data_IF_281777864177
#
_entry.id   IF_281777864177
#
_cell.length_a   1.000
_cell.length_b   1.000
_cell.length_c   1.000
_cell.angle_alpha   90.00
_cell.angle_beta   90.00
_cell.angle_gamma   90.00
#
_symmetry.space_group_name_H-M   'P 1'
#
loop_
_entity.id
_entity.type
_entity.pdbx_description
1 polymer ?
#
# COMPACT_ATOMS: atom_id res chain seq x y z
N UNK A 1 18.13 17.55 7.59
CA UNK A 1 17.70 16.10 7.32
C UNK A 1 16.53 15.88 8.65
N UNK A 2 15.47 16.41 8.02
CA UNK A 2 14.35 15.61 9.56
C UNK A 2 13.86 14.46 8.70
N UNK A 3 13.89 13.33 9.35
CA UNK A 3 13.27 12.21 9.44
C UNK A 3 11.66 12.37 9.64
N UNK A 4 11.09 12.04 8.76
CA UNK A 4 9.66 12.77 8.90
C UNK A 4 8.62 11.59 8.98
N UNK A 5 9.58 10.26 9.18
CA UNK A 5 8.47 9.23 10.11
C UNK A 5 9.17 7.74 10.53
N UNK A 6 9.16 7.30 11.61
CA UNK A 6 10.33 6.36 12.22
C UNK A 6 9.11 4.87 12.60
N UNK A 7 9.55 4.01 12.71
CA UNK A 7 9.45 2.81 13.77
C UNK A 7 8.88 2.82 14.87
N UNK A 8 8.95 4.55 16.20
CA UNK A 8 8.89 4.97 17.24
C UNK A 8 7.53 5.73 17.04
N UNK A 9 7.56 6.09 15.62
CA UNK A 9 6.29 7.30 15.51
C UNK A 9 5.06 6.46 15.84
N UNK A 10 4.18 7.80 16.33
CA UNK A 10 2.89 7.21 17.02
C UNK A 10 1.79 7.02 15.28
N UNK A 11 1.08 6.20 15.11
CA UNK A 11 0.35 5.78 13.83
C UNK A 11 -0.53 6.94 13.73
N UNK A 12 -0.64 7.23 11.94
CA UNK A 12 -0.77 8.14 11.16
C UNK A 12 -2.15 8.37 11.25
N UNK A 13 -2.96 9.15 12.01
CA UNK A 13 -4.60 8.94 11.35
C UNK A 13 -5.22 10.03 11.10
N UNK A 14 -6.14 9.30 9.92
CA UNK A 14 -6.56 10.95 8.65
C UNK A 14 -8.35 10.14 9.13
N UNK A 15 -9.25 11.60 9.16
CA UNK A 15 -10.38 11.63 9.85
C UNK A 15 -10.82 11.35 8.50
N UNK A 16 -11.66 10.31 8.17
CA UNK A 16 -12.04 10.29 6.21
C UNK A 16 -14.24 11.00 6.36
N UNK A 17 -14.56 10.96 7.53
CA UNK A 17 -15.84 11.72 7.40
C UNK A 17 -16.23 12.15 8.66
N UNK A 18 -17.31 13.02 9.40
CA UNK A 18 -17.29 13.36 10.61
C UNK A 18 -16.28 14.68 11.06
N UNK A 19 -15.36 15.19 10.45
CA UNK A 19 -14.44 16.19 10.68
C UNK A 19 -14.89 17.68 11.49
N UNK A 20 -16.42 17.69 10.50
CA UNK A 20 -17.38 18.82 11.10
C UNK A 20 -18.36 18.82 10.70
N UNK A 21 -19.63 18.62 11.13
CA UNK A 21 -21.20 18.12 11.78
C UNK A 21 -21.32 19.54 12.55
N UNK A 22 -21.95 20.15 11.57
CA UNK A 22 -22.82 21.69 11.80
C UNK A 22 -24.69 20.88 12.23
N UNK A 23 -24.70 20.94 13.61
CA UNK A 23 -25.49 20.46 14.03
C UNK A 23 -26.69 21.46 14.69
N UNK A 24 -28.15 21.93 14.50
CA UNK A 24 -28.90 22.56 15.34
C UNK A 24 -29.80 21.66 16.51
N UNK A 25 -29.31 21.67 17.49
CA UNK A 25 -30.04 21.33 18.89
C UNK A 25 -30.81 22.18 19.58
N UNK A 26 -32.04 21.30 19.69
CA UNK A 26 -33.10 22.09 20.62
C UNK A 26 -33.12 22.06 22.07
N UNK A 27 -33.43 22.43 23.03
CA UNK A 27 -32.72 21.92 23.99
C UNK A 27 -33.87 20.88 24.48
N UNK A 28 -32.73 20.06 24.98
CA UNK A 28 -33.33 18.69 25.61
C UNK A 28 -32.97 17.90 24.73
N UNK A 29 -32.51 17.76 23.11
CA UNK A 29 -31.35 17.07 22.66
C UNK A 29 -30.58 16.37 22.39
N UNK A 30 -29.99 15.52 22.21
CA UNK A 30 -28.26 14.67 22.35
C UNK A 30 -28.44 14.52 20.99
N UNK A 31 -26.74 14.84 20.48
CA UNK A 31 -26.85 13.66 19.08
C UNK A 31 -25.45 13.56 19.43
N UNK A 32 -24.87 12.59 18.70
CA UNK A 32 -24.18 10.99 18.79
C UNK A 32 -23.21 11.43 16.95
N UNK A 33 -21.82 11.76 17.38
CA UNK A 33 -21.11 12.10 16.05
C UNK A 33 -19.98 11.25 16.48
N UNK A 34 -20.20 10.07 15.76
CA UNK A 34 -19.24 8.89 15.47
C UNK A 34 -18.36 9.22 13.97
N UNK A 35 -17.10 9.79 14.43
CA UNK A 35 -16.07 9.82 13.34
C UNK A 35 -15.64 8.07 12.96
N UNK A 36 -15.36 8.13 11.56
CA UNK A 36 -14.54 6.95 11.40
C UNK A 36 -12.76 7.75 11.17
N UNK A 37 -12.37 6.86 11.84
CA UNK A 37 -10.47 6.82 11.74
C UNK A 37 -9.88 5.83 10.75
N UNK A 38 -9.25 6.29 9.81
CA UNK A 38 -8.30 5.13 9.45
C UNK A 38 -6.85 5.33 9.93
N UNK A 39 -6.17 4.18 10.38
CA UNK A 39 -5.16 3.88 11.04
C UNK A 39 -3.80 3.97 9.63
N UNK A 40 -2.84 4.61 9.23
CA UNK A 40 -1.97 4.20 8.52
C UNK A 40 -0.90 4.06 9.16
N UNK A 41 -0.08 3.15 8.68
CA UNK A 41 1.44 2.65 8.47
C UNK A 41 2.59 3.11 7.16
N UNK A 42 2.99 3.34 7.01
CA UNK A 42 4.42 3.66 6.17
C UNK A 42 4.46 2.36 5.70
N UNK A 43 4.53 1.56 4.84
CA UNK A 43 5.27 0.20 4.48
C UNK A 43 6.04 0.47 3.73
N UNK A 44 7.38 0.06 4.27
CA UNK A 44 8.39 -0.66 3.28
C UNK A 44 8.97 -2.19 2.88
N UNK A 45 9.17 -2.26 1.93
CA UNK A 45 9.54 -3.96 1.50
C UNK A 45 10.21 -4.06 0.18
N UNK A 46 10.60 -5.17 -0.20
CA UNK A 46 11.00 -6.09 -1.43
C UNK A 46 9.92 -6.92 -1.72
N UNK A 47 9.76 -6.92 -3.21
CA UNK A 47 9.19 -8.33 -4.17
C UNK A 47 9.75 -8.80 -4.48
N UNK A 48 9.28 -10.07 -4.41
CA UNK A 48 9.66 -11.96 -4.91
C UNK A 48 8.64 -12.28 -5.71
N UNK A 49 8.89 -12.40 -7.32
CA UNK A 49 7.95 -13.95 -7.30
C UNK A 49 8.39 -15.52 -6.75
N UNK A 50 7.69 -16.24 -7.32
CA UNK A 50 7.51 -17.79 -6.15
C UNK A 50 8.82 -18.25 -6.58
N UNK A 51 9.56 -17.90 -7.86
CA UNK A 51 10.96 -18.17 -8.00
C UNK A 51 11.85 -17.56 -7.23
N UNK A 52 11.52 -16.40 -6.62
CA UNK A 52 12.75 -15.49 -6.18
C UNK A 52 12.96 -14.60 -6.77
N UNK A 53 12.60 -14.25 -8.13
CA UNK A 53 12.99 -13.13 -8.90
C UNK A 53 12.45 -11.93 -7.98
N UNK A 54 13.29 -10.69 -8.65
CA UNK A 54 13.13 -9.20 -8.09
C UNK A 54 11.85 -9.22 -9.28
N UNK A 55 10.82 -8.21 -9.03
CA UNK A 55 9.85 -7.81 -9.90
C UNK A 55 9.93 -6.15 -9.43
N UNK A 56 10.73 -5.44 -10.48
CA UNK A 56 11.58 -4.41 -10.52
C UNK A 56 10.03 -3.49 -11.47
N UNK A 57 9.79 -1.88 -11.33
CA UNK A 57 8.75 -1.28 -11.83
C UNK A 57 7.25 -2.32 -12.21
N UNK A 58 6.81 -2.90 -11.16
CA UNK A 58 6.00 -3.19 -10.82
C UNK A 58 4.95 -2.40 -10.17
N UNK A 59 3.54 -2.07 -10.62
CA UNK A 59 2.64 -1.39 -10.17
C UNK A 59 1.77 -1.94 -8.66
N UNK A 60 1.96 -1.38 -7.74
CA UNK A 60 1.27 -1.51 -6.62
C UNK A 60 0.30 -0.78 -6.42
N UNK A 61 -1.13 -1.35 -6.27
CA UNK A 61 -2.46 -0.60 -5.80
C UNK A 61 -2.62 -1.46 -4.32
N UNK A 62 -3.53 -0.74 -3.04
CA UNK A 62 -4.26 -0.66 -2.22
C UNK A 62 -5.61 0.02 -2.20
N UNK A 63 -6.40 -0.02 -1.39
CA UNK A 63 -7.39 0.77 -1.05
C UNK A 63 -7.17 2.12 -0.95
N UNK A 64 -5.94 2.96 -0.51
CA UNK A 64 -5.59 4.11 0.07
C UNK A 64 -4.86 4.61 -1.53
N UNK A 65 -4.27 4.03 -1.91
CA UNK A 65 -2.62 4.41 -3.11
C UNK A 65 -2.28 3.82 -3.87
N UNK A 66 -1.85 3.76 -4.55
CA UNK A 66 -1.17 3.17 -5.86
C UNK A 66 0.95 4.06 -5.86
N UNK A 67 1.33 2.66 -5.88
CA UNK A 67 2.91 3.22 -6.25
C UNK A 67 3.61 1.79 -7.14
N UNK A 68 5.11 2.15 -7.46
CA UNK A 68 5.50 1.16 -7.97
C UNK A 68 6.84 0.72 -7.60
N UNK A 69 7.07 -0.78 -7.71
CA UNK A 69 8.63 -1.08 -7.14
C UNK A 69 9.31 -0.76 -7.95
N UNK A 70 10.87 -0.10 -7.62
CA UNK A 70 12.09 0.63 -7.90
C UNK A 70 12.91 -0.36 -8.66
N UNK A 71 14.19 -0.21 -9.79
CA UNK A 71 15.20 -1.43 -10.05
C UNK A 71 15.16 -2.85 -9.26
N UNK A 72 15.17 -2.19 -8.19
CA UNK A 72 15.57 -3.83 -6.50
C UNK A 72 14.30 -4.28 -6.21
N UNK A 73 12.85 -3.82 -7.10
CA UNK A 73 11.57 -4.29 -6.39
C UNK A 73 11.05 -3.65 -5.26
N UNK A 74 12.16 -2.86 -4.81
CA UNK A 74 11.48 -2.39 -3.66
C UNK A 74 10.53 -1.17 -3.57
N UNK A 75 9.81 -0.87 -2.62
CA UNK A 75 8.48 -0.24 -2.31
C UNK A 75 8.09 0.33 -1.04
N UNK A 76 7.77 1.78 -1.65
CA UNK A 76 7.49 2.36 -0.02
C UNK A 76 6.41 3.01 -0.37
N UNK A 77 4.67 2.57 0.93
CA UNK A 77 3.79 3.34 0.26
C UNK A 77 3.06 3.33 1.91
N UNK A 78 2.03 3.81 2.25
CA UNK A 78 1.16 3.67 3.54
C UNK A 78 0.26 3.11 3.20
N UNK A 79 -0.20 1.96 4.02
CA UNK A 79 -1.71 1.12 4.34
C UNK A 79 -2.32 1.82 5.44
N UNK A 80 -3.48 1.12 4.91
CA UNK A 80 -4.67 1.06 6.43
C UNK A 80 -4.33 0.11 7.08
N UNK A 81 -4.59 -0.36 8.26
CA UNK A 81 -4.38 -1.31 9.28
C UNK A 81 -5.80 -1.99 9.58
N UNK A 82 -6.44 -1.53 8.74
CA UNK A 82 -7.74 -2.38 8.86
C UNK A 82 -7.98 -3.22 7.55
N UNK A 83 -7.38 -2.82 6.48
CA UNK A 83 -7.35 -3.53 5.14
C UNK A 83 -5.64 -3.42 4.80
N UNK A 84 -5.21 -4.67 5.32
CA UNK A 84 -3.54 -4.52 5.53
C UNK A 84 -3.48 -5.52 4.20
N UNK A 85 -4.30 -4.91 2.87
CA UNK A 85 -3.92 -6.05 1.65
C UNK A 85 -3.07 -5.16 0.71
N UNK A 86 -2.23 -5.86 -0.62
CA UNK A 86 -1.82 -4.73 -1.63
C UNK A 86 -1.73 -5.84 -3.18
N UNK A 87 -2.32 -5.46 -3.73
CA UNK A 87 -2.47 -5.37 -4.92
C UNK A 87 -1.08 -5.21 -6.19
N UNK A 88 -0.55 -6.32 -6.90
CA UNK A 88 0.44 -6.18 -7.92
C UNK A 88 0.42 -6.28 -9.50
N UNK A 89 0.15 -5.21 -10.25
CA UNK A 89 -0.10 -5.61 -11.46
C UNK A 89 1.70 -5.12 -12.52
N UNK A 90 1.72 -6.25 -13.04
CA UNK A 90 2.74 -6.82 -13.93
C UNK A 90 2.92 -7.00 -15.05
N UNK A 91 2.63 -6.28 -15.97
CA UNK A 91 2.34 -6.25 -17.90
C UNK A 91 1.31 -7.77 -17.70
N UNK A 92 0.68 -7.98 -19.35
CA UNK A 92 -0.43 -8.23 -19.56
C UNK A 92 -1.35 -9.33 -19.06
N UNK A 93 -1.74 -8.16 -18.17
CA UNK A 93 -2.98 -8.47 -17.47
C UNK A 93 -2.87 -9.20 -15.86
N UNK A 94 -1.22 -9.37 -15.50
CA UNK A 94 -0.75 -10.06 -14.55
C UNK A 94 -0.80 -9.50 -13.04
N UNK A 95 -1.60 -10.86 -12.28
CA UNK A 95 -1.64 -9.65 -10.76
C UNK A 95 -1.89 -10.94 -9.77
N UNK A 96 -1.54 -10.37 -8.64
CA UNK A 96 -1.35 -10.56 -6.98
C UNK A 96 -2.05 -9.98 -6.26
N UNK A 97 -2.10 -10.93 -5.18
CA UNK A 97 -2.73 -9.96 -4.09
C UNK A 97 -2.19 -10.18 -2.85
N UNK A 98 -1.60 -9.64 -1.96
CA UNK A 98 -0.79 -9.76 -0.88
C UNK A 98 -1.63 -9.81 0.22
N UNK A 99 -1.36 -10.22 1.27
CA UNK A 99 -2.21 -9.31 2.83
C UNK A 99 -0.60 -9.50 3.63
N UNK A 100 -0.48 -8.65 4.42
CA UNK A 100 0.50 -7.92 5.43
C UNK A 100 0.11 -8.09 6.56
N UNK A 101 1.29 -8.52 7.59
CA UNK A 101 0.60 -8.64 9.19
C UNK A 101 1.44 -7.75 9.82
N UNK A 102 0.08 -6.31 9.61
CA UNK A 102 0.71 -4.93 10.21
C UNK A 102 0.03 -4.79 12.19
N UNK A 103 -0.39 -5.92 12.56
CA UNK A 103 -1.61 -5.59 14.12
C UNK A 103 -0.21 -4.73 15.05
N UNK A 104 0.87 -5.17 14.65
CA UNK A 104 1.78 -4.62 15.88
C UNK A 104 2.94 -3.62 15.05
N UNK A 105 2.57 -3.00 14.28
CA UNK A 105 3.35 -2.26 13.10
C UNK A 105 2.94 -0.84 14.10
N UNK A 106 3.89 0.46 13.97
CA UNK A 106 3.50 1.71 14.64
C UNK A 106 4.11 2.91 13.50
N UNK A 107 3.85 3.89 12.86
CA UNK A 107 4.45 4.75 12.04
C UNK A 107 5.09 4.14 10.94
N UNK A 108 5.58 3.72 10.58
CA UNK A 108 6.64 3.19 9.92
C UNK A 108 7.54 1.66 9.82
N UNK A 109 7.17 0.58 9.32
CA UNK A 109 7.06 -0.92 9.10
C UNK A 109 8.20 -1.23 7.83
N UNK A 110 9.36 -1.96 8.06
CA UNK A 110 9.75 -2.79 6.80
C UNK A 110 9.79 -4.37 7.28
N UNK A 111 8.75 -4.60 6.58
CA UNK A 111 8.08 -6.10 5.74
C UNK A 111 9.41 -7.10 5.29
N UNK A 112 10.12 -6.67 5.01
CA UNK A 112 11.33 -7.59 4.30
C UNK A 112 10.98 -7.96 2.92
N UNK A 113 10.97 -9.23 2.48
CA UNK A 113 10.67 -9.69 1.01
C UNK A 113 9.31 -10.58 1.19
N UNK A 114 8.25 -9.60 0.50
CA UNK A 114 6.96 -10.21 0.38
C UNK A 114 6.85 -10.87 -1.19
N UNK A 115 6.63 -11.94 -1.22
CA UNK A 115 6.39 -13.23 -2.26
C UNK A 115 4.99 -13.33 -2.96
N UNK A 116 4.89 -12.69 -4.54
CA UNK A 116 3.91 -12.71 -4.76
C UNK A 116 3.60 -14.22 -5.44
N UNK A 117 2.64 -14.96 -4.87
CA UNK A 117 2.09 -16.40 -5.19
C UNK A 117 1.13 -15.97 -6.60
N UNK A 118 1.28 -17.33 -7.68
CA UNK A 118 1.17 -17.16 -8.78
C UNK A 118 1.92 -16.89 -10.08
N UNK A 119 2.81 -16.22 -9.46
CA UNK A 119 4.18 -15.41 -10.65
C UNK A 119 5.32 -15.88 -10.43
N UNK A 120 5.34 -17.34 -10.81
CA UNK A 120 6.43 -17.86 -11.04
C UNK A 120 7.52 -17.81 -11.46
N UNK A 121 7.95 -16.67 -12.69
CA UNK A 121 9.27 -16.17 -12.80
C UNK A 121 9.33 -15.36 -14.24
N UNK A 122 8.75 -13.89 -13.77
CA UNK A 122 8.39 -12.96 -14.94
C UNK A 122 9.53 -12.01 -15.08
N UNK A 123 10.49 -11.87 -14.84
CA UNK A 123 12.08 -10.87 -14.93
C UNK A 123 12.20 -10.68 -16.74
N UNK A 124 11.65 -11.88 -17.48
CA UNK A 124 12.32 -12.11 -18.91
C UNK A 124 10.64 -11.70 -19.63
N UNK A 125 10.67 -10.17 -19.45
CA UNK A 125 9.86 -9.90 -20.57
C UNK A 125 10.50 -8.32 -20.48
N UNK A 126 11.80 -8.12 -21.00
CA UNK A 126 11.96 -6.99 -21.50
C UNK A 126 12.49 -7.06 -23.21
N UNK A 127 12.37 -7.57 -24.04
CA UNK A 127 13.00 -7.67 -25.24
C UNK A 127 11.68 -7.65 -26.21
N UNK A 128 11.90 -6.09 -27.55
CA UNK A 128 12.31 -6.07 -28.40
C UNK A 128 10.55 -5.67 -29.06
N UNK A 129 10.30 -4.40 -28.57
CA UNK A 129 9.14 -3.87 -29.53
C UNK A 129 9.34 -3.14 -30.80
N UNK A 130 10.66 -3.04 -31.18
CA UNK A 130 11.09 -2.38 -32.50
C UNK A 130 10.55 -3.33 -33.74
N UNK A 131 9.74 -2.79 -34.37
CA UNK A 131 9.27 -3.29 -35.89
C UNK A 131 8.31 -2.38 -36.36
N UNK A 132 8.77 -1.81 -37.29
CA UNK A 132 8.12 -1.34 -38.79
C UNK A 132 6.52 -1.03 -39.13
N UNK A 133 6.62 0.65 -39.13
CA UNK A 133 5.71 1.30 -40.61
C UNK A 133 6.17 1.13 -41.52
N UNK A 134 5.20 0.22 -42.52
CA UNK A 134 5.24 0.10 -43.39
C UNK A 134 4.08 0.92 -44.54
#
# INVERSE_FOLDING_TARGET
MELQNSKNSLDSYDIVSGRKSHLTLYPGNVAVIEPEVKQMVTVSGRIRAEDGTLLANARINNHIGRTRTDENGEFVMDVDKKYPTIDFSYGGNKTCEVALELSQARGAVWVGDVVCSGLSSWAAVQQSGEENES
#
